data_IF_015594795229
#
_entry.id   IF_015594795229
#
_cell.length_a   1.000
_cell.length_b   1.000
_cell.length_c   1.000
_cell.angle_alpha   90.00
_cell.angle_beta   90.00
_cell.angle_gamma   90.00
#
_symmetry.space_group_name_H-M   'P 1'
#
loop_
_entity.id
_entity.type
_entity.pdbx_description
1 polymer ?
#
# COMPACT_ATOMS: atom_id res chain seq x y z
N UNK A 1 -5.68 -18.02 0.19
CA UNK A 1 -6.63 -17.25 -0.14
C UNK A 1 -6.31 -15.97 -1.62
N UNK A 2 -6.97 -15.60 -2.15
CA UNK A 2 -6.45 -14.95 -3.73
C UNK A 2 -6.89 -13.83 -3.62
N UNK A 3 -5.24 -12.91 -3.82
CA UNK A 3 -5.28 -11.38 -3.55
C UNK A 3 -6.58 -10.60 -4.14
N UNK A 4 -7.15 -11.48 -5.45
CA UNK A 4 -7.88 -10.74 -5.78
C UNK A 4 -9.59 -10.38 -5.09
N UNK A 5 -9.67 -11.33 -4.22
CA UNK A 5 -10.67 -11.21 -3.17
C UNK A 5 -10.57 -10.84 -1.91
N UNK A 6 -9.47 -10.11 -1.67
CA UNK A 6 -8.70 -9.76 -0.41
C UNK A 6 -9.17 -7.83 0.06
N UNK A 7 -9.81 -7.70 -0.91
CA UNK A 7 -10.29 -5.67 -0.70
C UNK A 7 -11.64 -5.68 -1.18
N UNK A 8 -12.67 -5.62 -0.48
CA UNK A 8 -13.78 -5.46 -0.99
C UNK A 8 -14.03 -3.76 -0.13
N UNK A 9 -15.03 -3.04 -0.89
CA UNK A 9 -14.88 -1.66 -0.97
C UNK A 9 -15.73 -1.10 0.16
N UNK A 10 -15.15 -0.13 0.18
CA UNK A 10 -15.19 0.60 1.84
C UNK A 10 -14.39 0.47 3.19
N UNK A 11 -13.58 -0.56 3.03
CA UNK A 11 -12.36 -1.12 3.75
C UNK A 11 -11.21 -0.10 4.06
N UNK A 12 -10.71 -0.21 5.02
CA UNK A 12 -9.49 0.87 5.43
C UNK A 12 -7.94 -0.46 5.35
N UNK A 13 -6.96 0.55 4.41
CA UNK A 13 -5.84 -0.09 5.00
C UNK A 13 -4.37 0.94 5.76
N UNK A 14 -3.41 -0.36 6.76
CA UNK A 14 -2.46 0.79 7.46
C UNK A 14 -1.67 0.06 7.02
N UNK A 15 -0.34 0.41 6.24
CA UNK A 15 0.68 -0.27 6.19
C UNK A 15 1.74 0.12 7.28
N UNK A 16 2.64 -1.06 7.86
CA UNK A 16 3.48 -1.00 8.85
C UNK A 16 4.97 -0.86 8.14
N UNK A 17 6.00 -0.37 8.46
CA UNK A 17 6.96 -0.32 8.10
C UNK A 17 8.36 -0.17 9.30
N UNK A 18 9.43 -0.48 9.06
CA UNK A 18 10.28 -0.59 10.02
C UNK A 18 12.16 0.10 9.27
N UNK A 19 12.81 1.25 10.02
CA UNK A 19 14.06 1.58 9.78
C UNK A 19 14.82 0.41 10.01
N UNK A 20 16.25 0.25 9.48
CA UNK A 20 17.54 -0.54 9.78
C UNK A 20 17.45 -0.75 11.07
N UNK A 21 17.08 -0.34 11.83
CA UNK A 21 17.30 0.22 13.20
C UNK A 21 16.17 -0.82 14.13
N UNK A 22 15.47 -0.89 13.59
CA UNK A 22 13.86 -1.62 13.85
C UNK A 22 12.90 -0.26 14.73
N UNK A 23 12.68 1.12 14.46
CA UNK A 23 11.73 2.10 14.42
C UNK A 23 10.66 2.10 13.45
N UNK A 24 9.55 1.18 14.33
CA UNK A 24 8.47 0.98 13.59
C UNK A 24 7.73 2.55 12.95
N UNK A 25 7.14 2.20 11.90
CA UNK A 25 6.02 3.27 11.47
C UNK A 25 5.19 2.89 10.83
N UNK A 26 3.42 3.19 11.30
CA UNK A 26 2.50 2.94 10.81
C UNK A 26 1.68 4.45 9.95
N UNK A 27 1.41 3.87 9.05
CA UNK A 27 0.29 4.94 8.06
C UNK A 27 -0.95 4.06 7.55
N UNK A 28 -1.76 5.14 7.26
CA UNK A 28 -3.09 4.79 6.77
C UNK A 28 -2.40 4.60 4.75
N UNK A 29 -3.07 4.17 4.85
CA UNK A 29 -2.54 4.02 2.78
C UNK A 29 -3.67 3.47 2.34
N UNK A 30 -4.05 3.50 1.11
CA UNK A 30 -4.90 3.11 -0.25
C UNK A 30 -4.88 1.83 0.35
N UNK A 31 -6.17 1.54 -0.66
CA UNK A 31 -6.23 -0.09 -0.84
C UNK A 31 -4.60 -0.25 -2.15
N UNK A 32 -4.71 -1.54 -2.25
CA UNK A 32 -3.26 -2.03 -3.29
C UNK A 32 -4.53 -2.20 -4.39
N UNK A 33 -3.42 -2.00 -5.81
CA UNK A 33 -3.44 -2.75 -7.37
C UNK A 33 -3.38 -4.00 -6.81
N UNK A 34 -3.63 -4.70 -7.15
CA UNK A 34 -3.50 -6.32 -7.53
C UNK A 34 -2.90 -6.43 -9.00
N UNK A 35 -1.59 -6.71 -8.87
CA UNK A 35 -1.34 -7.38 -10.31
C UNK A 35 -1.39 -8.42 -10.41
N UNK A 36 -1.32 -9.82 -9.74
CA UNK A 36 -1.34 -10.91 -10.07
C UNK A 36 -1.44 -11.97 -8.66
N UNK A 37 -1.53 -13.45 -8.38
CA UNK A 37 -1.58 -14.11 -7.71
C UNK A 37 -1.01 -13.59 -6.07
N UNK A 38 0.27 -12.82 -6.31
CA UNK A 38 1.19 -12.79 -5.29
C UNK A 38 1.53 -11.65 -5.36
N UNK A 39 1.58 -10.73 -6.12
CA UNK A 39 2.12 -9.23 -6.46
C UNK A 39 1.33 -8.12 -6.20
N UNK A 40 1.11 -7.48 -5.24
CA UNK A 40 0.28 -6.26 -5.28
C UNK A 40 1.44 -4.67 -5.11
N UNK A 41 0.69 -3.41 -5.53
CA UNK A 41 1.24 -2.33 -5.73
C UNK A 41 0.47 -0.98 -5.09
N UNK A 42 1.41 -0.14 -4.77
CA UNK A 42 0.39 0.86 -4.22
C UNK A 42 1.67 2.40 -4.55
N UNK A 43 0.83 3.72 -4.93
CA UNK A 43 1.61 4.58 -5.02
C UNK A 43 2.34 5.00 -3.69
N UNK A 44 3.61 5.53 -3.67
CA UNK A 44 3.74 5.99 -2.51
C UNK A 44 4.26 7.41 -3.03
N UNK A 45 4.68 8.34 -1.95
CA UNK A 45 4.96 9.67 -2.04
C UNK A 45 6.84 9.62 -1.72
N UNK A 46 7.95 10.29 -1.61
CA UNK A 46 8.69 10.19 -0.86
C UNK A 46 9.33 10.53 0.71
N UNK A 47 8.23 9.26 1.20
CA UNK A 47 8.14 9.81 2.79
C UNK A 47 8.73 8.54 3.43
N UNK A 48 8.56 8.62 5.00
CA UNK A 48 9.02 7.87 5.83
C UNK A 48 8.78 6.42 5.56
N UNK A 49 7.62 5.64 5.27
CA UNK A 49 7.51 4.65 4.39
C UNK A 49 8.32 3.99 3.17
N UNK A 50 8.58 5.07 2.38
CA UNK A 50 9.56 4.38 1.55
C UNK A 50 11.06 4.63 1.82
N UNK A 51 11.02 5.55 2.13
CA UNK A 51 12.56 5.56 3.15
C UNK A 51 13.00 4.32 3.89
N UNK A 52 12.06 3.96 4.38
CA UNK A 52 11.99 2.14 5.74
C UNK A 52 12.22 1.36 4.11
N UNK A 53 11.49 1.07 3.91
CA UNK A 53 11.59 0.19 2.61
C UNK A 53 12.91 0.16 2.18
N UNK A 54 13.35 1.14 1.73
CA UNK A 54 14.56 0.64 0.62
C UNK A 54 15.54 0.24 1.78
N UNK A 55 15.54 0.56 3.23
CA UNK A 55 16.84 0.40 4.01
C UNK A 55 16.13 -1.18 4.70
N UNK A 56 14.67 -1.38 5.02
CA UNK A 56 14.39 -2.86 5.50
C UNK A 56 13.66 -2.99 4.72
N UNK A 57 12.80 -4.23 3.16
CA UNK A 57 12.19 -4.45 2.62
C UNK A 57 10.59 -4.62 3.00
N UNK A 58 10.78 -5.17 4.41
CA UNK A 58 9.81 -5.95 5.17
C UNK A 58 8.89 -5.01 5.28
N UNK A 59 7.46 -5.06 5.32
CA UNK A 59 6.20 -4.51 5.59
C UNK A 59 4.71 -5.46 5.71
N UNK A 60 4.30 -4.99 7.21
CA UNK A 60 3.12 -5.38 7.54
C UNK A 60 1.91 -4.46 6.34
N UNK A 61 0.70 -5.04 6.51
CA UNK A 61 -0.11 -4.24 5.75
C UNK A 61 -1.66 -5.04 6.08
N UNK A 62 -2.35 -4.67 7.36
CA UNK A 62 -3.14 -4.75 7.68
C UNK A 62 -4.11 -3.95 7.06
N UNK A 63 -5.05 -4.53 6.28
CA UNK A 63 -6.68 -4.14 5.83
C UNK A 63 -7.85 -4.61 6.81
N UNK A 64 -8.82 -3.88 7.21
CA UNK A 64 -9.58 -3.55 8.13
C UNK A 64 -10.98 -3.72 7.08
N UNK A 65 -11.43 -4.82 6.79
CA UNK A 65 -13.18 -4.94 5.88
C UNK A 65 -14.33 -4.27 6.51
N UNK A 66 -15.07 -3.44 5.62
CA UNK A 66 -16.40 -2.88 6.32
C UNK A 66 -17.51 -3.43 6.91
N UNK A 67 -17.06 -3.95 7.88
CA UNK A 67 -18.05 -4.81 8.95
C UNK A 67 -17.95 -4.31 10.37
N UNK A 68 -19.13 -4.86 11.44
CA UNK A 68 -18.67 -4.73 12.69
C UNK A 68 -17.62 -5.53 13.46
N UNK A 69 -16.71 -4.95 14.37
CA UNK A 69 -16.06 -6.18 14.61
C UNK A 69 -14.46 -6.76 14.72
N UNK A 70 -14.12 -7.49 14.59
CA UNK A 70 -12.57 -7.82 13.82
C UNK A 70 -12.36 -8.15 13.07
N UNK A 71 -12.87 -8.08 11.40
CA UNK A 71 -13.23 -8.26 10.64
C UNK A 71 -12.04 -7.53 10.10
N UNK A 72 -10.89 -8.46 9.14
CA UNK A 72 -9.72 -8.14 8.02
C UNK A 72 -8.38 -9.30 8.03
N UNK A 73 -7.61 -9.27 7.74
CA UNK A 73 -6.35 -9.74 7.68
C UNK A 73 -5.04 -8.95 7.16
N UNK A 74 -4.39 -9.39 7.56
CA UNK A 74 -2.59 -8.94 7.80
C UNK A 74 -1.61 -9.48 6.22
N UNK A 75 -1.20 -8.81 5.79
CA UNK A 75 -0.50 -9.07 4.42
C UNK A 75 1.22 -9.24 5.17
N UNK A 76 2.02 -10.54 5.14
CA UNK A 76 3.51 -10.10 4.96
C UNK A 76 3.97 -9.38 4.05
N UNK A 77 4.46 -8.29 3.73
CA UNK A 77 5.22 -8.46 2.50
C UNK A 77 6.73 -8.16 2.58
N UNK A 78 7.36 -8.62 1.15
CA UNK A 78 8.68 -7.58 1.24
C UNK A 78 8.73 -7.34 -0.39
N UNK A 79 9.15 -5.42 -0.80
CA UNK A 79 9.15 -4.94 -1.31
C UNK A 79 10.24 -5.73 -2.33
N UNK A 80 9.44 -5.84 -3.94
CA UNK A 80 9.78 -6.96 -4.46
C UNK A 80 10.67 -5.51 -6.09
N UNK A 81 10.20 -4.57 -5.92
CA UNK A 81 10.58 -3.36 -6.93
C UNK A 81 10.20 -2.01 -6.71
N UNK A 82 10.42 -0.62 -6.43
CA UNK A 82 10.64 0.69 -6.58
C UNK A 82 10.47 1.07 -8.02
N UNK A 83 9.17 1.63 -8.44
CA UNK A 83 9.30 1.93 -10.18
C UNK A 83 8.85 3.25 -10.18
N UNK A 84 9.28 4.26 -10.92
CA UNK A 84 9.16 6.00 -11.10
C UNK A 84 8.74 6.33 -12.22
N UNK A 85 8.07 5.32 -13.25
CA UNK A 85 7.56 5.62 -14.71
C UNK A 85 6.90 4.24 -15.01
N UNK A 86 6.16 4.92 -15.97
CA UNK A 86 5.29 3.73 -16.98
C UNK A 86 3.43 3.50 -16.76
N UNK A 87 3.18 3.04 -17.36
CA UNK A 87 1.66 2.85 -17.40
C UNK A 87 0.80 2.70 -15.87
N UNK A 88 1.53 1.29 -14.97
CA UNK A 88 0.87 1.13 -14.00
C UNK A 88 1.42 1.88 -12.76
N UNK A 89 2.36 3.29 -12.74
CA UNK A 89 2.46 4.20 -12.37
C UNK A 89 1.21 5.25 -12.66
N UNK A 90 1.21 5.57 -13.81
CA UNK A 90 -0.10 6.36 -14.52
C UNK A 90 -1.47 6.52 -13.95
N UNK A 91 -1.62 4.76 -14.31
CA UNK A 91 -2.82 4.40 -13.61
C UNK A 91 -2.84 4.29 -12.10
N UNK A 92 -2.31 3.76 -11.13
CA UNK A 92 -1.83 4.60 -9.72
C UNK A 92 -2.41 6.28 -9.12
N UNK A 93 -1.85 7.19 -10.26
CA UNK A 93 -1.60 8.25 -9.87
C UNK A 93 -3.03 8.79 -10.18
N UNK A 94 -3.82 8.23 -11.53
CA UNK A 94 -5.26 8.71 -11.58
C UNK A 94 -6.33 8.31 -10.61
N UNK A 95 -5.82 7.00 -10.07
CA UNK A 95 -6.76 6.25 -8.92
C UNK A 95 -6.83 7.03 -7.48
N UNK A 96 -5.61 7.42 -7.57
CA UNK A 96 -5.09 8.26 -6.32
C UNK A 96 -5.98 9.94 -6.11
N UNK A 97 -5.80 10.18 -7.42
CA UNK A 97 -6.54 11.72 -8.27
C UNK A 97 -8.17 11.73 -7.60
N UNK A 98 -8.47 10.56 -8.45
CA UNK A 98 -10.04 10.05 -8.20
C UNK A 98 -10.36 10.15 -6.27
N UNK A 99 -9.39 9.12 -5.83
CA UNK A 99 -10.09 8.78 -4.17
C UNK A 99 -9.68 10.02 -3.11
N UNK A 100 -8.66 10.88 -3.64
CA UNK A 100 -8.34 11.62 -2.94
C UNK A 100 -7.79 13.29 -3.11
N UNK A 101 -8.25 13.49 -4.58
CA UNK A 101 -7.88 14.51 -5.02
C UNK A 101 -6.35 15.11 -5.85
N UNK A 102 -6.48 16.00 -6.90
CA UNK A 102 -5.79 15.85 -7.81
C UNK A 102 -3.64 16.14 -7.20
N UNK A 103 -4.21 16.49 -6.06
CA UNK A 103 -2.67 16.69 -5.33
C UNK A 103 -2.04 15.60 -4.78
N UNK A 104 -2.89 14.41 -4.47
CA UNK A 104 -2.59 12.94 -4.02
C UNK A 104 -1.88 12.26 -5.12
N UNK A 105 -2.46 12.55 -6.75
CA UNK A 105 -1.77 11.77 -7.70
C UNK A 105 -0.67 12.19 -8.20
N UNK A 106 -0.47 13.96 -8.05
CA UNK A 106 0.70 14.45 -8.31
C UNK A 106 1.72 13.97 -7.61
N UNK A 107 1.61 13.32 -5.83
CA UNK A 107 2.86 13.60 -5.06
C UNK A 107 2.84 12.01 -5.28
N UNK A 108 2.45 11.16 -5.69
CA UNK A 108 3.30 9.71 -6.02
C UNK A 108 4.07 9.99 -7.17
#
# INVERSE_FOLDING_TARGET
MKLAELFPEGGRGVIGTADQNGVVNLAVFAIPHVIDEETLAWGFTEGRSMQNLRLNPHASYLYLAPSRGHSGWRLALTLKQEVGEGELLAEIQSRAAEAAGPQAGSAI
#
